data_IF_265259575415
#
_entry.id   IF_265259575415
#
_cell.length_a   1.000
_cell.length_b   1.000
_cell.length_c   1.000
_cell.angle_alpha   90.00
_cell.angle_beta   90.00
_cell.angle_gamma   90.00
#
_symmetry.space_group_name_H-M   'P 1'
#
loop_
_entity.id
_entity.type
_entity.pdbx_description
1 polymer ?
#
# COMPACT_ATOMS: atom_id res chain seq x y z
N UNK A 1 -6.42 -2.75 3.71
CA UNK A 1 -4.83 -2.85 4.61
C UNK A 1 -3.30 -2.14 3.70
N UNK A 2 -3.12 -2.93 2.55
CA UNK A 2 -1.70 -2.45 2.30
C UNK A 2 -1.95 -0.60 1.59
N UNK A 3 -2.72 -0.52 0.99
CA UNK A 3 -2.67 0.87 0.13
C UNK A 3 -2.97 1.80 1.64
N UNK A 4 -3.29 1.85 2.86
CA UNK A 4 -3.25 2.47 4.25
C UNK A 4 -2.15 2.85 4.74
N UNK A 5 -1.50 1.77 4.65
CA UNK A 5 0.63 2.20 5.14
C UNK A 5 1.08 3.05 4.36
N UNK A 6 -0.09 3.29 2.98
CA UNK A 6 1.13 4.34 1.89
C UNK A 6 0.90 5.23 2.42
N UNK A 7 -0.56 6.12 2.80
CA UNK A 7 -0.97 7.09 3.33
C UNK A 7 -0.46 7.27 4.36
N UNK A 8 -0.60 6.26 5.90
CA UNK A 8 0.37 6.84 6.93
C UNK A 8 1.87 7.03 6.73
N UNK A 9 2.35 6.32 6.10
CA UNK A 9 3.42 6.79 5.77
C UNK A 9 4.16 8.07 5.03
N UNK A 10 2.90 8.46 4.50
CA UNK A 10 2.95 9.62 3.26
C UNK A 10 2.82 10.67 4.69
N UNK A 11 1.59 10.53 5.28
CA UNK A 11 1.06 11.39 6.54
C UNK A 11 1.85 11.98 7.33
N UNK A 12 2.32 10.76 8.00
CA UNK A 12 4.03 11.00 9.04
C UNK A 12 4.96 11.94 8.42
N UNK A 13 5.36 11.19 7.52
CA UNK A 13 6.69 12.26 6.61
C UNK A 13 6.08 13.75 6.40
N UNK A 14 4.67 13.67 5.92
CA UNK A 14 4.51 15.34 5.80
C UNK A 14 4.52 16.05 7.22
N UNK A 15 3.90 15.58 8.13
CA UNK A 15 3.91 15.94 9.30
C UNK A 15 5.73 16.44 10.04
N UNK A 16 6.09 15.73 9.58
CA UNK A 16 8.18 15.15 10.12
C UNK A 16 8.73 16.52 9.46
N UNK A 17 8.29 17.12 8.34
CA UNK A 17 9.02 18.13 7.47
C UNK A 17 8.50 18.54 5.84
N UNK A 18 7.86 17.94 5.76
CA UNK A 18 7.39 17.91 4.17
C UNK A 18 8.10 16.79 2.92
N UNK A 19 7.20 16.44 2.14
CA UNK A 19 7.44 15.82 1.07
C UNK A 19 8.42 16.67 0.10
N UNK A 20 9.20 16.18 -0.12
CA UNK A 20 10.71 16.80 -1.27
C UNK A 20 11.39 17.31 -0.57
N UNK A 21 11.31 17.56 0.52
CA UNK A 21 12.66 18.44 1.66
C UNK A 21 13.50 18.27 2.33
N UNK A 22 13.22 16.69 2.53
CA UNK A 22 14.13 15.86 3.20
C UNK A 22 14.11 14.50 2.59
N UNK A 23 15.18 14.20 1.73
CA UNK A 23 15.57 12.77 1.19
C UNK A 23 15.76 11.90 1.92
N UNK A 24 15.96 12.10 3.05
CA UNK A 24 16.16 10.75 4.89
C UNK A 24 14.87 10.85 5.12
N UNK A 25 14.06 11.59 5.14
CA UNK A 25 12.94 11.24 5.72
C UNK A 25 11.79 10.58 4.61
N UNK A 26 11.98 11.16 3.38
CA UNK A 26 11.10 10.07 3.02
C UNK A 26 11.43 9.01 2.46
N UNK A 27 13.07 8.47 2.48
CA UNK A 27 13.69 7.16 2.37
C UNK A 27 13.27 6.37 3.59
N UNK A 28 12.87 7.13 4.86
CA UNK A 28 12.64 6.09 6.11
C UNK A 28 11.15 5.97 6.32
N UNK A 29 10.41 6.70 5.29
CA UNK A 29 8.79 6.34 5.64
C UNK A 29 8.79 5.91 4.10
N UNK A 30 9.42 5.38 3.26
CA UNK A 30 9.27 4.55 2.01
C UNK A 30 9.81 3.15 2.79
N UNK A 31 10.74 2.74 3.72
CA UNK A 31 11.48 1.99 4.28
C UNK A 31 9.69 1.07 4.97
N UNK A 32 9.67 2.15 6.10
CA UNK A 32 8.43 1.73 6.94
C UNK A 32 7.20 1.15 6.24
N UNK A 33 6.81 1.60 5.12
CA UNK A 33 6.11 1.30 3.79
C UNK A 33 6.05 -0.03 4.18
N UNK A 34 7.11 -0.17 3.39
CA UNK A 34 7.27 -1.73 2.37
C UNK A 34 7.23 -2.53 3.66
N UNK A 35 8.20 -2.06 4.91
CA UNK A 35 8.38 -2.91 5.77
C UNK A 35 6.77 -3.58 6.75
N UNK A 36 6.49 -2.35 7.27
CA UNK A 36 4.25 -2.94 7.57
C UNK A 36 3.58 -3.62 6.52
N UNK A 37 3.70 -2.94 5.30
CA UNK A 37 3.37 -4.25 4.01
C UNK A 37 3.42 -5.52 4.03
N UNK A 38 5.10 -5.80 4.17
CA UNK A 38 5.40 -7.23 4.52
C UNK A 38 4.94 -8.14 5.86
N UNK A 39 5.18 -7.26 6.92
CA UNK A 39 4.95 -8.08 7.95
C UNK A 39 3.04 -8.09 8.26
N UNK A 40 2.61 -7.12 7.31
CA UNK A 40 1.04 -7.65 7.92
C UNK A 40 0.39 -8.94 6.95
N UNK A 41 0.95 -8.73 5.12
CA UNK A 41 0.83 -10.14 4.59
C UNK A 41 1.80 -11.35 5.19
N UNK A 42 2.71 -11.54 6.01
CA UNK A 42 3.48 -12.35 6.36
C UNK A 42 2.32 -12.87 7.60
N UNK A 43 2.44 -12.20 8.43
CA UNK A 43 1.16 -12.40 9.34
C UNK A 43 0.12 -12.72 9.22
N UNK A 44 -0.82 -12.17 8.37
CA UNK A 44 -2.04 -12.68 7.56
C UNK A 44 -2.08 -14.07 6.94
N UNK A 45 -1.00 -13.96 6.66
CA UNK A 45 -0.72 -15.97 5.59
C UNK A 45 -0.28 -16.94 7.01
N UNK A 46 0.32 -16.37 7.55
CA UNK A 46 0.86 -17.63 8.98
C UNK A 46 -0.17 -17.84 9.73
N UNK A 47 -1.17 -16.75 10.11
CA UNK A 47 -2.20 -17.14 11.52
C UNK A 47 -3.76 -17.63 10.60
N UNK A 48 -3.29 -18.02 8.98
CA UNK A 48 -5.14 -18.80 8.62
C UNK A 48 -4.83 -19.80 8.62
N UNK A 49 -5.95 -20.48 9.65
CA UNK A 49 -5.79 -22.13 9.15
C UNK A 49 -6.23 -22.64 8.16
N UNK A 50 -5.65 -23.88 7.89
CA UNK A 50 -5.21 -24.51 7.07
C UNK A 50 -6.44 -24.88 6.15
N UNK A 51 -7.94 -24.98 6.61
CA UNK A 51 -9.01 -25.44 6.53
C UNK A 51 -9.84 -24.02 5.69
N UNK A 52 -9.29 -22.62 6.43
CA UNK A 52 -9.93 -21.70 5.85
C UNK A 52 -9.39 -21.27 4.79
N UNK A 53 -7.90 -21.38 4.76
CA UNK A 53 -6.86 -20.76 3.73
C UNK A 53 -7.31 -21.36 2.40
N UNK A 54 -7.32 -22.34 2.31
CA UNK A 54 -7.94 -23.75 0.93
C UNK A 54 -9.19 -23.09 0.75
N UNK A 55 -10.42 -22.17 1.29
CA UNK A 55 -11.80 -22.11 1.26
C UNK A 55 -11.42 -20.64 0.62
N UNK A 56 -10.61 -19.72 1.05
CA UNK A 56 -10.65 -17.85 1.00
C UNK A 56 -9.80 -17.77 0.13
N UNK A 57 -8.54 -18.34 0.08
CA UNK A 57 -7.63 -18.43 -0.32
C UNK A 57 -7.17 -18.61 -1.80
N UNK A 58 -6.45 -18.36 -3.04
CA UNK A 58 -5.95 -18.50 -4.26
C UNK A 58 -5.57 -20.02 -3.90
N UNK A 59 -5.08 -20.79 -4.96
CA UNK A 59 -4.43 -21.74 -4.66
C UNK A 59 -2.68 -21.97 -5.07
N UNK A 60 -1.93 -20.55 -4.96
CA UNK A 60 -0.83 -20.40 -4.66
C UNK A 60 -0.52 -19.31 -3.98
N UNK A 61 0.58 -18.71 -3.33
CA UNK A 61 0.99 -17.69 -2.88
C UNK A 61 1.18 -16.36 -4.59
N UNK A 62 1.77 -17.10 -5.44
CA UNK A 62 1.90 -16.45 -6.87
C UNK A 62 0.20 -16.08 -7.21
N UNK A 63 -0.31 -16.43 -7.26
CA UNK A 63 -2.23 -16.04 -8.03
C UNK A 63 -2.89 -15.19 -6.63
N UNK A 64 -2.35 -15.59 -5.16
CA UNK A 64 -2.75 -14.95 -3.96
C UNK A 64 -2.06 -13.02 -4.46
N UNK A 65 -0.92 -13.27 -4.64
CA UNK A 65 0.19 -11.88 -5.15
C UNK A 65 -0.44 -11.26 -6.46
N UNK A 66 -0.77 -12.60 -7.72
CA UNK A 66 -1.16 -11.71 -8.29
C UNK A 66 -2.56 -10.94 -8.73
N UNK A 67 -3.63 -11.40 -7.21
CA UNK A 67 -4.68 -11.00 -7.36
C UNK A 67 -4.76 -9.99 -6.38
N UNK A 68 -4.03 -10.14 -5.40
CA UNK A 68 -3.43 -8.55 -4.53
C UNK A 68 -3.12 -7.28 -5.17
N UNK A 69 -2.43 -7.80 -6.15
CA UNK A 69 -1.85 -6.50 -7.72
C UNK A 69 -2.97 -6.28 -8.09
N UNK A 70 -3.86 -6.66 -8.36
CA UNK A 70 -5.50 -6.37 -9.16
C UNK A 70 -6.29 -5.44 -7.95
N UNK A 71 -6.22 -6.07 -6.75
CA UNK A 71 -7.02 -5.29 -6.30
C UNK A 71 -6.33 -3.96 -5.79
N UNK A 72 -4.87 -3.72 -5.63
CA UNK A 72 -4.34 -2.68 -5.41
C UNK A 72 -4.06 -1.63 -6.54
N UNK A 73 -4.37 -1.90 -7.52
CA UNK A 73 -4.44 -1.63 -8.97
C UNK A 73 -6.02 -0.89 -9.03
N UNK A 74 -7.05 -1.44 -8.58
CA UNK A 74 -8.59 -0.92 -8.60
C UNK A 74 -8.57 -0.14 -7.81
N UNK A 75 -8.02 -0.13 -6.26
CA UNK A 75 -7.62 0.78 -5.23
C UNK A 75 -7.01 2.11 -5.43
N UNK A 76 -6.25 1.43 -6.10
CA UNK A 76 -5.13 2.94 -6.43
C UNK A 76 -5.84 3.59 -7.39
N UNK A 77 -6.70 3.41 -8.79
CA UNK A 77 -7.38 4.61 -9.45
C UNK A 77 -8.51 5.07 -8.71
N UNK A 78 -9.01 3.83 -7.53
CA UNK A 78 -10.17 4.46 -7.33
C UNK A 78 -9.81 6.24 -6.03
N UNK A 79 -8.63 5.80 -5.42
CA UNK A 79 -8.07 6.39 -4.69
C UNK A 79 -7.74 7.78 -5.41
N UNK A 80 -6.94 8.00 -6.91
CA UNK A 80 -6.48 8.85 -7.68
C UNK A 80 -7.72 9.89 -8.04
N UNK A 81 -9.10 9.35 -8.34
CA UNK A 81 -10.14 10.02 -8.45
C UNK A 81 -10.73 10.92 -6.99
N UNK A 82 -10.64 9.95 -6.12
CA UNK A 82 -11.35 10.42 -5.33
C UNK A 82 -10.09 11.84 -4.37
N UNK A 83 -9.00 11.33 -4.44
CA UNK A 83 -8.18 12.18 -3.80
C UNK A 83 -8.43 14.51 -4.94
N UNK A 84 -8.50 13.60 -5.98
CA UNK A 84 -8.68 14.48 -7.08
C UNK A 84 -9.90 15.38 -6.98
N UNK A 85 -10.67 14.66 -6.40
CA UNK A 85 -12.47 15.43 -6.39
C UNK A 85 -12.12 16.51 -4.89
N UNK A 86 -12.04 15.69 -3.77
CA UNK A 86 -12.22 15.90 -2.42
C UNK A 86 -10.44 16.51 -1.75
N UNK A 87 -9.09 16.08 -1.94
CA UNK A 87 -8.18 16.61 -1.85
C UNK A 87 -7.00 16.63 -2.51
N UNK A 88 -6.97 17.39 -3.53
CA UNK A 88 -6.51 17.48 -4.78
C UNK A 88 -4.34 17.73 -4.12
N UNK A 89 -4.27 18.03 -2.92
CA UNK A 89 -2.67 18.23 -2.58
C UNK A 89 -2.42 17.03 -2.56
N UNK A 90 -3.46 15.77 -1.99
CA UNK A 90 -3.01 14.18 -1.88
C UNK A 90 -3.14 13.05 -3.17
N UNK A 91 -3.28 13.80 -4.13
CA UNK A 91 -3.28 13.29 -5.53
C UNK A 91 -1.96 12.40 -5.46
N UNK A 92 -0.50 13.20 -5.23
CA UNK A 92 0.38 12.28 -5.07
C UNK A 92 0.87 11.40 -4.59
N UNK A 93 0.02 10.65 -3.45
CA UNK A 93 0.12 10.14 -3.47
C UNK A 93 -0.22 8.36 -3.90
N UNK A 94 -1.58 8.48 -4.64
CA UNK A 94 -2.47 7.42 -5.30
C UNK A 94 -1.39 7.63 -6.71
N UNK A 95 -0.75 9.01 -7.31
CA UNK A 95 0.29 8.83 -8.09
C UNK A 95 1.08 7.98 -8.08
N UNK A 96 2.22 7.82 -6.87
CA UNK A 96 3.36 7.32 -6.55
C UNK A 96 2.93 5.94 -6.58
N UNK A 97 2.02 5.35 -5.98
CA UNK A 97 1.03 4.10 -5.85
C UNK A 97 1.13 3.49 -7.40
N UNK A 98 0.63 4.36 -8.15
CA UNK A 98 0.52 3.86 -9.63
C UNK A 98 1.92 3.81 -10.44
N UNK A 99 3.23 4.61 -10.00
CA UNK A 99 4.50 4.49 -10.46
C UNK A 99 5.13 3.37 -10.16
N UNK A 100 4.40 2.47 -8.96
CA UNK A 100 5.45 1.19 -8.74
C UNK A 100 4.61 0.15 -9.39
N UNK A 101 3.70 0.38 -10.10
CA UNK A 101 3.08 -0.68 -10.55
C UNK A 101 3.29 -1.24 -12.09
N UNK A 102 4.40 0.01 -12.48
CA UNK A 102 5.07 -0.14 -13.62
C UNK A 102 6.70 -0.10 -13.52
#
# INVERSE_FOLDING_TARGET
MQRSFAYAASSAAMEAGGIGTDARLESRAARWERDARAGFLDGYFALMPAASAKRLLPASREAATALLTLFEVEKVFYELDYELNNRPSWAWIPLRGIAKLF
#
